data_IF_702115967315
#
_entry.id   IF_702115967315
#
_cell.length_a   1.000
_cell.length_b   1.000
_cell.length_c   1.000
_cell.angle_alpha   90.00
_cell.angle_beta   90.00
_cell.angle_gamma   90.00
#
_symmetry.space_group_name_H-M   'P 1'
#
loop_
_entity.id
_entity.type
_entity.pdbx_description
1 polymer ?
#
# COMPACT_ATOMS: atom_id res chain seq x y z
N UNK A 1 -62.98 31.29 -17.57
CA UNK A 1 -62.68 33.26 -17.70
C UNK A 1 -61.18 33.60 -17.39
N UNK A 2 -60.75 33.65 -18.36
CA UNK A 2 -60.32 35.17 -18.46
C UNK A 2 -59.17 35.34 -17.60
N UNK A 3 -57.97 35.44 -17.57
CA UNK A 3 -56.64 35.85 -18.80
C UNK A 3 -55.36 36.28 -18.71
N UNK A 4 -54.88 36.20 -19.52
CA UNK A 4 -53.49 36.71 -19.97
C UNK A 4 -52.68 37.45 -19.56
N UNK A 5 -51.42 37.35 -19.69
CA UNK A 5 -50.74 38.66 -19.56
C UNK A 5 -48.83 37.89 -19.69
N UNK A 6 -48.51 38.29 -20.90
CA UNK A 6 -47.40 38.15 -21.68
C UNK A 6 -46.38 39.59 -21.03
N UNK A 7 -45.28 39.54 -20.80
CA UNK A 7 -44.51 40.58 -20.88
C UNK A 7 -42.87 40.35 -21.58
N UNK A 8 -42.78 40.79 -23.03
CA UNK A 8 -41.48 40.73 -23.07
C UNK A 8 -40.33 42.16 -22.99
N UNK A 9 -39.59 41.90 -22.49
CA UNK A 9 -38.67 43.01 -22.25
C UNK A 9 -37.15 42.32 -23.18
N UNK A 10 -37.48 43.44 -24.65
CA UNK A 10 -36.00 43.97 -25.37
C UNK A 10 -34.69 44.74 -24.59
N UNK A 11 -33.83 44.11 -24.80
CA UNK A 11 -32.64 45.32 -24.64
C UNK A 11 -31.48 44.45 -25.21
N UNK A 12 -30.65 44.66 -25.75
CA UNK A 12 -29.78 46.13 -26.42
C UNK A 12 -28.39 45.52 -26.51
N UNK A 13 -27.92 45.23 -27.36
CA UNK A 13 -26.58 44.81 -27.60
C UNK A 13 -25.81 45.63 -27.19
N UNK A 14 -24.64 45.85 -26.85
CA UNK A 14 -23.74 46.53 -26.97
C UNK A 14 -21.94 46.23 -27.76
N UNK A 15 -21.86 46.16 -28.81
CA UNK A 15 -20.27 46.05 -29.21
C UNK A 15 -19.73 47.28 -28.88
N UNK A 16 -18.26 46.12 -28.36
CA UNK A 16 -17.05 46.71 -28.20
C UNK A 16 -15.57 46.30 -28.98
N UNK A 17 -15.75 47.24 -29.83
CA UNK A 17 -14.32 46.95 -30.43
C UNK A 17 -13.16 47.51 -29.63
N UNK A 18 -12.12 46.79 -29.59
CA UNK A 18 -10.81 47.67 -29.08
C UNK A 18 -9.79 47.00 -29.92
N UNK A 19 -8.67 47.97 -30.31
CA UNK A 19 -7.60 48.28 -31.50
C UNK A 19 -6.18 47.03 -31.19
N UNK A 20 -6.17 46.56 -32.24
CA UNK A 20 -4.43 46.16 -32.16
C UNK A 20 -3.68 46.91 -31.77
N UNK A 21 -3.04 46.78 -31.42
CA UNK A 21 -1.51 47.11 -31.19
C UNK A 21 -0.31 46.45 -31.94
N UNK A 22 0.50 46.62 -33.09
CA UNK A 22 1.27 46.22 -33.07
C UNK A 22 2.65 46.63 -32.27
N UNK A 23 3.11 45.78 -31.87
CA UNK A 23 4.80 46.40 -30.93
C UNK A 23 5.76 45.48 -31.67
N UNK A 24 6.48 46.00 -32.29
CA UNK A 24 7.64 45.65 -33.38
C UNK A 24 9.43 45.16 -32.73
N UNK A 25 9.48 44.50 -33.15
CA UNK A 25 10.96 43.27 -33.12
C UNK A 25 12.25 44.42 -32.27
N UNK A 26 12.44 43.48 -31.56
CA UNK A 26 14.33 43.67 -31.07
C UNK A 26 14.75 42.30 -30.97
N UNK A 27 15.53 42.20 -31.75
CA UNK A 27 16.77 40.81 -31.46
C UNK A 27 17.55 41.29 -31.03
N UNK A 28 17.96 40.15 -30.14
CA UNK A 28 19.31 40.25 -29.19
C UNK A 28 20.01 39.30 -29.92
N UNK A 29 21.08 38.99 -30.71
CA UNK A 29 21.57 38.17 -31.09
C UNK A 29 22.47 37.29 -29.63
N UNK A 30 22.86 35.90 -29.82
CA UNK A 30 23.96 35.41 -29.07
C UNK A 30 24.99 35.51 -29.06
N UNK A 31 25.84 35.95 -28.32
CA UNK A 31 27.42 36.06 -28.45
C UNK A 31 27.56 34.40 -28.36
N UNK A 32 28.47 33.91 -28.60
CA UNK A 32 29.40 32.56 -28.20
C UNK A 32 30.29 32.79 -26.99
N UNK A 33 30.23 32.72 -25.65
CA UNK A 33 31.37 33.28 -25.36
C UNK A 33 31.87 31.53 -23.65
N UNK A 34 32.91 31.13 -24.24
CA UNK A 34 33.60 31.10 -23.01
C UNK A 34 33.20 30.20 -22.05
N UNK A 35 33.36 28.81 -21.99
CA UNK A 35 34.30 28.15 -21.37
C UNK A 35 33.62 27.76 -19.39
N UNK A 36 33.31 26.52 -19.07
CA UNK A 36 33.01 26.55 -17.79
C UNK A 36 34.03 25.28 -17.09
N UNK A 37 34.50 25.59 -15.99
CA UNK A 37 35.36 24.32 -15.77
C UNK A 37 35.22 22.61 -15.96
N UNK A 38 35.77 22.25 -16.95
CA UNK A 38 35.76 20.62 -17.01
C UNK A 38 36.42 20.11 -15.84
N UNK A 39 35.18 19.47 -14.95
CA UNK A 39 35.80 18.45 -13.43
C UNK A 39 36.07 17.42 -14.40
N UNK A 40 37.53 17.01 -14.61
CA UNK A 40 38.00 15.90 -14.77
C UNK A 40 38.11 14.87 -13.54
N UNK A 41 37.07 13.53 -13.12
CA UNK A 41 37.78 12.85 -12.71
C UNK A 41 38.60 11.91 -12.63
N UNK A 42 39.54 12.17 -12.22
CA UNK A 42 40.48 11.11 -12.13
C UNK A 42 40.83 10.31 -11.34
N UNK A 43 40.25 9.17 -12.15
CA UNK A 43 40.39 7.29 -11.62
C UNK A 43 41.54 6.85 -11.39
N UNK A 44 42.20 7.31 -10.38
CA UNK A 44 43.50 6.47 -9.89
C UNK A 44 42.81 5.27 -9.49
N UNK A 45 43.67 4.14 -9.95
CA UNK A 45 43.89 3.05 -9.72
C UNK A 45 44.19 2.55 -8.21
N UNK A 46 42.82 2.27 -7.30
CA UNK A 46 42.82 1.41 -5.74
C UNK A 46 44.10 0.33 -6.02
N UNK A 47 45.13 0.22 -5.08
CA UNK A 47 45.97 -0.39 -5.01
C UNK A 47 45.45 -1.38 -4.03
N UNK A 48 45.07 -2.62 -4.57
CA UNK A 48 44.61 -3.48 -3.79
C UNK A 48 45.71 -3.88 -2.48
N UNK A 49 45.01 -3.59 -1.33
CA UNK A 49 45.69 -4.30 -0.24
C UNK A 49 45.63 -5.47 -0.02
N UNK A 50 46.93 -5.96 0.07
CA UNK A 50 48.08 -7.38 0.34
C UNK A 50 46.90 -7.93 1.88
N UNK A 51 46.57 -9.04 1.95
CA UNK A 51 46.08 -9.89 2.84
C UNK A 51 47.51 -10.14 3.55
N UNK A 52 47.12 -9.85 5.05
CA UNK A 52 48.03 -10.14 5.86
C UNK A 52 48.64 -11.48 6.15
N UNK A 53 49.74 -11.91 6.43
CA UNK A 53 50.04 -13.28 6.57
C UNK A 53 49.53 -13.94 7.70
N UNK A 54 49.56 -15.17 7.71
CA UNK A 54 48.76 -16.38 9.20
C UNK A 54 49.53 -16.11 9.96
N UNK A 55 49.16 -15.59 11.39
CA UNK A 55 49.93 -15.74 12.86
C UNK A 55 50.45 -17.20 12.89
N UNK A 56 51.57 -17.54 13.65
CA UNK A 56 51.92 -18.67 13.97
C UNK A 56 51.20 -19.56 14.75
N UNK A 57 50.75 -21.14 14.66
CA UNK A 57 49.74 -21.43 15.73
C UNK A 57 51.22 -21.76 16.73
N UNK A 58 49.98 -21.70 17.76
CA UNK A 58 50.36 -21.97 19.29
C UNK A 58 50.78 -23.30 19.65
N UNK A 59 52.27 -23.70 20.09
CA UNK A 59 53.09 -24.91 20.49
C UNK A 59 52.01 -25.18 21.65
N UNK A 60 51.31 -26.11 21.60
CA UNK A 60 51.04 -26.96 22.82
C UNK A 60 52.15 -27.44 23.62
N UNK A 61 52.41 -27.03 25.02
CA UNK A 61 52.74 -27.40 26.18
C UNK A 61 51.99 -28.23 27.08
N UNK A 62 52.12 -29.87 26.95
CA UNK A 62 51.29 -30.49 27.34
C UNK A 62 51.37 -30.48 29.25
N UNK A 63 50.87 -29.54 29.85
CA UNK A 63 50.70 -29.97 31.58
C UNK A 63 50.14 -30.72 32.07
N UNK A 64 50.38 -32.04 32.31
CA UNK A 64 50.16 -33.15 33.72
C UNK A 64 49.10 -32.07 34.38
N UNK A 65 47.97 -32.54 34.42
CA UNK A 65 47.22 -31.90 35.85
C UNK A 65 47.25 -32.95 36.85
N UNK A 66 47.09 -31.86 38.07
CA UNK A 66 47.13 -32.93 38.83
C UNK A 66 46.05 -33.34 39.49
N UNK A 67 45.69 -34.65 40.00
CA UNK A 67 44.33 -35.19 40.16
C UNK A 67 43.06 -34.61 41.36
N UNK A 68 42.34 -33.97 40.66
CA UNK A 68 41.34 -33.28 41.29
C UNK A 68 40.37 -34.41 42.57
N UNK A 69 40.46 -33.93 43.67
CA UNK A 69 39.37 -34.49 44.60
C UNK A 69 37.98 -34.72 44.09
N UNK A 70 37.58 -36.06 43.88
CA UNK A 70 36.11 -36.05 44.33
C UNK A 70 35.29 -35.45 44.61
N UNK A 71 34.02 -34.50 44.31
CA UNK A 71 33.29 -33.45 44.72
C UNK A 71 32.12 -34.37 44.73
N UNK A 72 31.58 -34.31 46.27
CA UNK A 72 30.12 -35.12 46.90
C UNK A 72 29.24 -34.90 45.57
N UNK A 73 28.45 -36.00 45.32
CA UNK A 73 27.07 -36.25 44.34
C UNK A 73 26.78 -35.57 44.64
N UNK A 74 25.94 -34.45 44.17
CA UNK A 74 24.78 -33.58 44.62
C UNK A 74 23.65 -34.19 44.00
N UNK A 75 22.40 -34.61 45.14
CA UNK A 75 21.12 -35.27 44.51
C UNK A 75 20.78 -34.88 43.07
N UNK A 76 20.36 -35.20 42.49
CA UNK A 76 19.72 -35.13 40.95
C UNK A 76 18.45 -34.47 41.39
N UNK A 77 17.94 -33.51 41.35
CA UNK A 77 16.56 -33.41 41.93
C UNK A 77 15.62 -33.44 40.54
N UNK A 78 14.61 -34.40 40.74
CA UNK A 78 13.63 -34.78 39.35
C UNK A 78 13.48 -34.03 38.58
N UNK A 79 14.17 -33.90 37.21
CA UNK A 79 13.58 -33.32 35.62
C UNK A 79 12.24 -33.25 35.53
N UNK A 80 11.87 -31.84 36.05
CA UNK A 80 9.95 -31.53 36.44
C UNK A 80 9.82 -31.87 34.66
N UNK A 81 9.26 -33.28 34.42
CA UNK A 81 8.69 -33.60 33.37
C UNK A 81 8.06 -32.51 32.13
N UNK A 82 9.05 -32.42 31.06
CA UNK A 82 8.73 -31.43 30.10
C UNK A 82 7.19 -32.09 29.64
N UNK A 83 6.32 -30.98 29.14
CA UNK A 83 5.34 -31.50 28.88
C UNK A 83 5.27 -31.45 27.17
N UNK A 84 4.74 -33.07 27.13
CA UNK A 84 4.89 -33.52 25.60
C UNK A 84 5.00 -32.77 24.96
N UNK A 85 5.98 -32.43 23.75
CA UNK A 85 6.12 -31.76 22.93
C UNK A 85 4.85 -31.73 21.66
N UNK A 86 3.80 -30.95 21.94
CA UNK A 86 2.83 -30.79 20.93
C UNK A 86 3.17 -30.73 19.69
N UNK A 87 2.70 -31.85 18.70
CA UNK A 87 2.58 -31.57 17.33
C UNK A 87 2.42 -30.37 16.42
N UNK A 88 3.97 -30.18 15.83
CA UNK A 88 3.45 -28.64 14.79
C UNK A 88 2.84 -28.53 13.77
N UNK A 89 1.67 -28.50 13.71
CA UNK A 89 0.95 -27.96 12.60
C UNK A 89 1.33 -27.11 11.39
N UNK A 90 1.42 -26.16 11.89
CA UNK A 90 1.96 -24.77 10.98
C UNK A 90 3.53 -24.14 11.63
N UNK A 91 4.02 -23.59 10.87
CA UNK A 91 5.59 -22.88 10.97
C UNK A 91 5.83 -22.01 10.09
N UNK A 92 6.94 -20.80 10.90
CA UNK A 92 7.57 -20.27 9.61
C UNK A 92 7.87 -20.57 8.44
N UNK A 93 7.55 -19.94 7.31
CA UNK A 93 7.82 -20.84 5.81
C UNK A 93 6.68 -21.77 5.26
N UNK A 94 5.89 -22.43 6.32
CA UNK A 94 4.62 -22.15 5.25
C UNK A 94 3.98 -22.35 4.67
N UNK A 95 3.48 -22.31 3.64
CA UNK A 95 2.08 -21.91 2.58
C UNK A 95 0.66 -22.87 2.02
N UNK A 96 -0.24 -22.32 1.82
CA UNK A 96 -1.28 -22.71 1.60
C UNK A 96 -2.24 -22.45 2.15
N UNK A 97 -3.58 -22.86 2.10
CA UNK A 97 -5.04 -22.73 2.14
C UNK A 97 -5.35 -22.80 3.87
N UNK A 98 -4.37 -23.69 4.57
CA UNK A 98 -4.40 -23.69 5.88
C UNK A 98 -3.65 -22.53 6.43
N UNK A 99 -3.00 -22.10 6.29
CA UNK A 99 -1.98 -20.88 6.50
C UNK A 99 -2.79 -19.40 6.65
N UNK A 100 -3.50 -19.53 5.10
CA UNK A 100 -4.49 -18.74 4.87
C UNK A 100 -5.46 -18.55 5.95
N UNK A 101 -6.11 -19.43 6.01
CA UNK A 101 -7.30 -19.15 7.14
C UNK A 101 -6.98 -19.27 8.49
N UNK A 102 -5.96 -19.46 9.09
CA UNK A 102 -5.06 -18.81 10.37
C UNK A 102 -4.94 -17.63 10.23
N UNK A 103 -4.48 -17.16 9.23
CA UNK A 103 -4.21 -15.36 8.81
C UNK A 103 -5.92 -14.68 9.41
N UNK A 104 -6.81 -15.64 8.20
CA UNK A 104 -8.27 -14.68 8.38
C UNK A 104 -8.52 -15.17 9.88
N UNK A 105 -8.20 -15.91 10.70
CA UNK A 105 -9.18 -15.91 12.19
C UNK A 105 -8.26 -15.21 13.04
N UNK A 106 -7.01 -15.07 12.60
CA UNK A 106 -6.10 -14.08 13.38
C UNK A 106 -6.50 -12.42 13.71
N UNK A 107 -7.19 -12.61 11.95
CA UNK A 107 -7.67 -11.09 11.72
C UNK A 107 -8.89 -10.86 13.02
N UNK A 108 -9.69 -11.65 12.36
CA UNK A 108 -10.98 -11.14 13.08
C UNK A 108 -10.88 -11.18 14.49
N UNK A 109 -9.70 -11.55 14.93
CA UNK A 109 -9.61 -11.61 16.78
C UNK A 109 -8.56 -9.84 16.89
N UNK A 110 -8.22 -9.57 15.78
CA UNK A 110 -7.44 -8.34 15.96
C UNK A 110 -5.97 -8.26 15.93
N UNK A 111 -5.55 -9.97 16.11
CA UNK A 111 -4.18 -10.26 15.88
C UNK A 111 -3.16 -10.00 14.77
N UNK A 112 -3.65 -10.12 13.26
CA UNK A 112 -3.39 -9.60 12.24
C UNK A 112 -4.00 -8.73 11.70
N UNK A 113 -3.14 -7.60 11.47
CA UNK A 113 -3.70 -6.66 10.80
C UNK A 113 -3.60 -6.76 9.19
N UNK A 114 -3.14 -7.54 8.61
CA UNK A 114 -2.95 -7.65 7.05
C UNK A 114 -4.05 -8.17 6.18
N UNK A 115 -3.82 -8.37 5.44
CA UNK A 115 -4.76 -9.72 4.25
C UNK A 115 -3.56 -10.71 4.05
N UNK A 116 -4.53 -11.95 4.42
CA UNK A 116 -4.63 -13.21 4.39
C UNK A 116 -3.72 -13.55 2.98
N UNK A 117 -2.39 -14.04 3.08
CA UNK A 117 -1.58 -13.98 2.12
C UNK A 117 -1.25 -15.99 1.69
N UNK A 118 -1.87 -16.45 2.81
CA UNK A 118 -0.96 -18.37 2.30
C UNK A 118 0.24 -18.40 2.90
N UNK A 119 0.93 -17.27 3.09
CA UNK A 119 2.01 -17.28 3.44
C UNK A 119 2.48 -17.11 4.71
N UNK A 120 3.36 -18.11 6.19
CA UNK A 120 3.60 -17.66 6.96
C UNK A 120 4.89 -17.32 7.17
N UNK A 121 4.71 -16.04 7.31
CA UNK A 121 6.55 -15.41 6.85
C UNK A 121 6.39 -14.46 8.80
N UNK A 122 7.28 -13.71 9.09
CA UNK A 122 7.31 -12.34 10.49
C UNK A 122 6.13 -12.56 10.89
N UNK A 123 5.34 -11.61 10.35
CA UNK A 123 4.13 -11.00 10.71
C UNK A 123 3.19 -12.12 11.05
N UNK A 124 3.15 -13.17 10.26
CA UNK A 124 2.11 -14.17 10.69
C UNK A 124 3.00 -15.18 12.17
N UNK A 125 3.95 -15.06 12.48
CA UNK A 125 4.36 -15.65 13.52
C UNK A 125 4.41 -14.76 14.74
N UNK A 126 4.42 -13.33 14.69
CA UNK A 126 4.38 -12.41 15.84
C UNK A 126 2.89 -12.29 15.68
N UNK A 127 2.36 -12.68 14.86
CA UNK A 127 0.55 -12.48 15.65
C UNK A 127 0.04 -14.02 15.95
N UNK A 128 0.63 -15.31 15.55
CA UNK A 128 0.63 -16.00 16.31
C UNK A 128 1.22 -16.04 18.12
N UNK A 129 2.22 -15.48 18.02
CA UNK A 129 3.07 -15.65 19.42
C UNK A 129 1.97 -14.39 20.15
N UNK A 130 1.69 -13.83 19.37
CA UNK A 130 0.79 -12.47 20.43
C UNK A 130 -1.00 -12.99 20.83
N UNK A 131 -1.27 -13.84 20.06
CA UNK A 131 -2.33 -14.91 20.48
C UNK A 131 -2.07 -15.38 21.32
N UNK A 132 -0.90 -16.30 21.15
CA UNK A 132 -0.34 -17.33 22.63
C UNK A 132 0.04 -16.92 23.38
N UNK A 133 0.43 -15.50 23.89
CA UNK A 133 0.52 -14.77 24.93
C UNK A 133 -0.62 -14.38 25.75
N UNK A 134 -2.02 -14.20 25.06
CA UNK A 134 -3.08 -13.35 25.27
C UNK A 134 -4.00 -14.93 26.05
N UNK A 135 -3.78 -15.99 25.60
CA UNK A 135 -4.09 -17.68 26.06
C UNK A 135 -3.19 -17.98 27.11
N UNK A 136 -2.14 -17.19 27.45
CA UNK A 136 -1.57 -17.76 28.57
C UNK A 136 -0.37 -19.00 28.24
N UNK A 137 -0.55 -19.18 26.94
CA UNK A 137 0.48 -20.48 25.96
C UNK A 137 1.59 -19.87 25.90
N UNK A 138 2.43 -20.60 25.75
CA UNK A 138 3.99 -20.38 24.85
C UNK A 138 3.95 -19.98 23.53
N UNK A 139 4.83 -18.81 23.95
CA UNK A 139 4.81 -17.70 22.73
C UNK A 139 6.12 -18.23 21.64
N UNK A 140 5.95 -19.44 21.18
CA UNK A 140 6.52 -20.28 20.00
C UNK A 140 6.48 -19.33 19.01
N UNK A 141 5.35 -18.72 18.66
CA UNK A 141 5.24 -18.40 17.17
C UNK A 141 4.66 -19.28 16.24
N UNK A 142 4.44 -20.81 16.55
CA UNK A 142 4.22 -21.80 15.83
C UNK A 142 2.64 -22.41 16.11
N UNK A 143 1.80 -22.90 15.58
CA UNK A 143 0.48 -23.65 15.48
C UNK A 143 1.08 -24.81 16.20
N UNK A 144 0.38 -25.24 17.10
CA UNK A 144 -0.20 -26.69 17.55
C UNK A 144 -1.92 -27.05 17.68
N UNK A 145 -2.22 -28.26 17.90
CA UNK A 145 -3.54 -28.48 17.46
C UNK A 145 -4.25 -27.49 18.93
N UNK A 146 -4.00 -27.53 20.18
CA UNK A 146 -4.21 -26.29 21.17
C UNK A 146 -4.18 -24.81 20.66
N UNK A 147 -3.37 -24.26 19.87
CA UNK A 147 -3.48 -22.68 19.20
C UNK A 147 -4.90 -23.12 18.14
N UNK A 148 -4.68 -24.19 17.13
CA UNK A 148 -6.25 -24.35 16.05
C UNK A 148 -7.29 -24.34 17.12
N UNK A 149 -7.60 -24.96 18.23
CA UNK A 149 -8.43 -25.30 18.90
C UNK A 149 -8.84 -24.26 19.67
N UNK A 150 -7.95 -23.15 20.31
CA UNK A 150 -8.18 -21.85 21.04
C UNK A 150 -8.77 -21.38 19.75
N UNK A 151 -8.38 -20.63 18.49
CA UNK A 151 -8.73 -19.95 17.45
C UNK A 151 -10.04 -20.10 17.25
N UNK A 152 -10.05 -21.50 16.97
CA UNK A 152 -11.76 -21.88 16.55
C UNK A 152 -12.94 -21.62 17.36
N UNK A 153 -12.59 -21.86 18.59
CA UNK A 153 -13.51 -21.60 19.53
C UNK A 153 -14.02 -20.37 19.73
N UNK A 154 -13.13 -19.25 18.76
CA UNK A 154 -13.05 -17.95 19.33
C UNK A 154 -13.53 -17.10 18.17
N UNK A 155 -13.75 -17.78 16.56
CA UNK A 155 -13.85 -17.67 15.50
C UNK A 155 -14.67 -17.90 14.86
N UNK A 156 -15.39 -17.10 13.99
CA UNK A 156 -16.19 -18.24 12.79
C UNK A 156 -15.75 -18.42 11.80
N UNK A 157 -16.08 -19.73 11.05
CA UNK A 157 -15.23 -20.28 9.96
C UNK A 157 -15.09 -18.49 8.82
N UNK A 158 -14.19 -18.58 8.15
CA UNK A 158 -13.60 -17.61 7.29
C UNK A 158 -14.50 -17.86 6.09
N UNK A 159 -14.84 -16.43 5.46
CA UNK A 159 -15.88 -16.56 4.25
C UNK A 159 -14.90 -16.19 3.16
N UNK A 160 -15.40 -16.45 2.23
CA UNK A 160 -14.32 -16.32 0.89
C UNK A 160 -13.61 -15.06 0.73
N UNK A 161 -14.28 -13.85 1.10
CA UNK A 161 -14.23 -12.64 1.12
C UNK A 161 -12.90 -12.36 2.48
N UNK A 162 -13.28 -13.05 3.45
CA UNK A 162 -11.79 -12.90 4.40
C UNK A 162 -10.98 -13.75 4.07
N UNK A 163 -10.80 -14.98 3.41
CA UNK A 163 -9.65 -15.90 2.75
C UNK A 163 -8.97 -14.32 1.73
N UNK A 164 -9.93 -13.89 1.13
CA UNK A 164 -9.47 -13.74 -0.65
C UNK A 164 -10.30 -11.77 -0.04
N UNK A 165 -9.75 -11.08 0.41
CA UNK A 165 -9.76 -9.81 0.44
C UNK A 165 -9.79 -9.12 -0.90
N UNK A 166 -10.67 -8.17 -1.62
CA UNK A 166 -10.42 -7.59 -2.90
C UNK A 166 -9.68 -6.85 -3.10
N UNK A 167 -8.64 -6.41 -1.85
CA UNK A 167 -7.41 -5.67 -1.79
C UNK A 167 -6.30 -6.30 -1.64
N UNK A 168 -4.98 -6.04 -2.27
CA UNK A 168 -3.98 -6.10 -1.11
C UNK A 168 -3.81 -5.61 0.41
N UNK A 169 -4.33 -4.75 0.69
CA UNK A 169 -4.52 -4.16 2.11
C UNK A 169 -5.83 -4.23 2.28
N UNK A 170 -6.09 -4.31 3.95
CA UNK A 170 -7.31 -3.76 4.36
C UNK A 170 -8.07 -2.90 4.29
N UNK A 171 -8.97 -2.38 3.66
CA UNK A 171 -9.68 -0.99 3.07
C UNK A 171 -10.33 -0.39 4.55
N UNK A 172 -10.03 0.92 4.84
CA UNK A 172 -10.17 1.67 5.90
C UNK A 172 -11.53 1.87 6.08
N UNK A 173 -11.75 2.20 7.19
CA UNK A 173 -13.54 2.67 8.10
C UNK A 173 -13.78 3.73 7.02
N UNK A 174 -14.74 3.55 5.75
CA UNK A 174 -14.95 4.99 5.24
C UNK A 174 -15.20 6.31 5.76
N UNK A 175 -14.81 7.21 5.48
CA UNK A 175 -15.14 8.31 6.02
C UNK A 175 -16.84 8.59 6.20
N UNK A 176 -17.20 9.34 6.82
CA UNK A 176 -18.39 9.49 7.11
C UNK A 176 -19.06 10.20 5.65
N UNK A 177 -18.53 11.02 5.16
CA UNK A 177 -18.81 11.63 3.86
C UNK A 177 -18.79 10.79 2.60
N UNK A 178 -18.20 9.55 2.77
CA UNK A 178 -18.70 8.52 2.13
C UNK A 178 -20.14 7.31 2.06
N UNK A 179 -20.74 7.43 3.32
CA UNK A 179 -21.48 6.68 3.61
C UNK A 179 -22.62 7.15 2.92
N UNK A 180 -23.21 8.57 2.49
CA UNK A 180 -24.53 8.75 1.83
C UNK A 180 -24.58 9.21 0.54
N UNK A 181 -24.93 8.39 -0.47
CA UNK A 181 -25.36 8.74 -1.82
C UNK A 181 -23.66 8.34 -2.63
N UNK A 182 -23.90 8.18 -3.68
CA UNK A 182 -23.10 7.81 -4.50
C UNK A 182 -21.27 8.60 -4.04
N UNK A 183 -20.26 7.68 -4.35
CA UNK A 183 -19.08 8.39 -3.48
C UNK A 183 -18.02 7.19 -3.79
N UNK A 184 -17.07 7.69 -4.41
CA UNK A 184 -15.57 7.07 -4.50
C UNK A 184 -14.86 7.79 -3.51
N UNK A 185 -14.72 6.69 -2.27
CA UNK A 185 -13.90 6.95 -1.10
C UNK A 185 -12.76 6.41 -1.02
N UNK A 186 -11.77 7.30 -0.91
CA UNK A 186 -9.75 6.88 -1.21
C UNK A 186 -9.23 7.54 0.09
N UNK A 187 -8.74 6.19 0.75
CA UNK A 187 -7.83 6.31 1.82
C UNK A 187 -6.36 5.90 1.19
N UNK A 188 -5.89 7.15 1.98
CA UNK A 188 -4.45 7.36 1.55
C UNK A 188 -3.58 6.61 3.03
N UNK A 189 -4.15 6.24 4.06
CA UNK A 189 -3.70 5.95 5.08
C UNK A 189 -3.30 4.41 4.53
N UNK A 190 -4.87 3.42 4.03
CA UNK A 190 -5.10 2.04 3.72
C UNK A 190 -4.28 1.79 2.10
N UNK A 191 -4.16 3.22 1.53
CA UNK A 191 -4.00 2.91 -0.10
C UNK A 191 -4.90 1.94 -0.84
N UNK A 192 -6.11 2.42 -0.38
CA UNK A 192 -7.53 1.59 -1.09
C UNK A 192 -8.49 2.62 -1.42
N UNK A 193 -8.99 2.27 -2.73
CA UNK A 193 -10.48 3.47 -3.18
C UNK A 193 -11.72 2.41 -2.71
N UNK A 194 -12.78 2.76 -2.51
CA UNK A 194 -13.91 2.26 -2.41
C UNK A 194 -15.14 2.28 -2.78
N UNK A 195 -15.71 2.25 -4.27
CA UNK A 195 -16.50 2.53 -4.43
C UNK A 195 -17.80 2.14 -3.71
N UNK A 196 -18.85 3.19 -3.32
CA UNK A 196 -19.85 3.24 -2.87
C UNK A 196 -21.25 3.79 -3.00
N UNK A 197 -22.23 2.83 -2.86
CA UNK A 197 -23.90 3.49 -3.21
C UNK A 197 -24.91 3.79 -1.93
N UNK A 198 -24.89 4.46 -1.20
CA UNK A 198 -25.55 4.77 -0.14
C UNK A 198 -24.82 3.44 0.88
N UNK A 199 -23.63 3.96 1.43
CA UNK A 199 -23.04 3.56 2.05
C UNK A 199 -22.55 1.95 2.02
N UNK A 200 -23.38 1.38 1.10
CA UNK A 200 -23.06 0.13 0.87
C UNK A 200 -21.37 -0.04 -0.06
N UNK A 201 -20.97 -1.13 -0.17
CA UNK A 201 -19.59 -0.95 -0.92
C UNK A 201 -19.96 -1.62 -2.07
N UNK A 202 -19.44 -1.28 -3.48
CA UNK A 202 -19.83 -1.61 -4.39
C UNK A 202 -18.37 -2.74 -4.95
N UNK A 203 -17.55 -2.12 -4.92
CA UNK A 203 -16.04 -2.33 -5.06
C UNK A 203 -14.76 -1.61 -4.79
N UNK A 204 -14.05 -2.06 -4.39
CA UNK A 204 -12.85 -1.79 -3.52
C UNK A 204 -11.53 -2.22 -4.23
N UNK A 205 -10.44 -1.36 -4.48
CA UNK A 205 -9.38 -1.53 -5.74
C UNK A 205 -8.20 -0.84 -4.54
N UNK A 206 -6.60 -1.64 -5.21
CA UNK A 206 -5.67 -0.99 -4.52
C UNK A 206 -5.24 0.38 -5.62
N UNK A 207 -5.33 1.36 -4.81
CA UNK A 207 -4.46 3.02 -5.42
C UNK A 207 -2.84 3.17 -4.63
N UNK A 208 -1.97 4.26 -5.49
CA UNK A 208 -1.30 4.84 -5.45
C UNK A 208 -1.11 6.33 -5.60
N UNK A 209 -0.48 6.83 -5.24
CA UNK A 209 -1.01 8.05 -5.28
C UNK A 209 0.59 9.01 -5.33
N UNK A 210 0.17 10.38 -5.80
CA UNK A 210 1.41 11.02 -6.31
C UNK A 210 2.46 11.78 -4.95
N UNK A 211 3.75 11.45 -5.54
CA UNK A 211 4.75 11.96 -4.69
C UNK A 211 4.68 12.74 -3.80
N UNK A 212 6.04 13.01 -2.86
CA UNK A 212 5.85 14.48 -1.89
C UNK A 212 5.94 16.18 -2.55
N UNK A 213 6.12 16.02 -3.77
CA UNK A 213 6.53 17.00 -4.64
C UNK A 213 5.52 16.97 -5.53
N UNK A 214 4.58 16.06 -5.58
CA UNK A 214 3.35 16.41 -6.31
C UNK A 214 2.42 15.47 -5.98
N UNK A 215 1.33 15.88 -4.64
CA UNK A 215 0.79 14.97 -3.93
C UNK A 215 -0.50 15.63 -4.24
N UNK A 216 -0.94 14.04 -4.42
CA UNK A 216 -2.79 13.69 -4.18
C UNK A 216 -3.32 14.72 -3.02
N UNK A 217 -4.47 15.70 -3.45
CA UNK A 217 -5.06 16.43 -2.77
C UNK A 217 -6.08 15.56 -2.08
N UNK A 218 -6.37 16.08 -0.76
CA UNK A 218 -7.03 15.44 0.15
C UNK A 218 -8.76 16.77 -0.04
N UNK A 219 -9.28 16.03 0.60
CA UNK A 219 -10.70 16.93 0.36
C UNK A 219 -11.81 15.80 0.13
N UNK A 220 -13.12 17.07 -0.36
CA UNK A 220 -14.48 16.22 -0.97
C UNK A 220 -14.37 16.96 -2.22
N UNK A 221 -14.37 16.36 -3.53
CA UNK A 221 -14.73 16.85 -4.61
C UNK A 221 -16.09 15.84 -5.41
N UNK A 222 -15.91 16.42 -6.54
CA UNK A 222 -16.77 15.95 -7.77
C UNK A 222 -15.77 15.08 -8.62
N UNK A 223 -16.68 14.32 -9.44
CA UNK A 223 -16.23 14.43 -10.66
C UNK A 223 -16.24 15.05 -11.47
N UNK A 224 -15.63 15.81 -12.26
CA UNK A 224 -15.82 16.79 -13.41
C UNK A 224 -16.05 16.20 -14.77
N UNK A 225 -15.34 15.42 -15.44
CA UNK A 225 -15.35 14.24 -16.26
C UNK A 225 -14.46 13.09 -16.27
N UNK A 226 -14.71 12.46 -17.61
CA UNK A 226 -14.48 11.37 -17.52
C UNK A 226 -14.34 10.88 -18.99
N UNK A 227 -13.24 10.51 -19.31
CA UNK A 227 -12.07 9.89 -20.30
C UNK A 227 -11.96 8.00 -20.41
N UNK A 228 -12.79 7.02 -21.66
CA UNK A 228 -12.28 6.32 -21.33
C UNK A 228 -10.71 5.76 -21.96
N UNK A 229 -10.49 6.63 -22.83
CA UNK A 229 -9.12 6.88 -23.64
C UNK A 229 -7.96 7.56 -23.43
N UNK A 230 -8.14 8.36 -22.44
CA UNK A 230 -7.43 9.67 -21.68
C UNK A 230 -5.87 9.34 -22.06
N UNK A 231 -4.93 10.28 -22.49
CA UNK A 231 -3.69 10.32 -22.89
C UNK A 231 -3.19 11.95 -22.19
N UNK A 232 -2.72 11.67 -21.02
CA UNK A 232 -1.69 13.23 -20.53
C UNK A 232 -0.79 13.43 -21.55
N UNK A 233 -1.23 15.02 -21.94
CA UNK A 233 -0.21 15.90 -22.82
C UNK A 233 1.02 16.39 -22.11
N UNK A 234 0.64 16.41 -20.98
CA UNK A 234 1.65 16.85 -19.99
C UNK A 234 3.24 15.72 -19.95
N UNK A 235 2.36 14.28 -19.79
CA UNK A 235 3.36 13.53 -18.67
C UNK A 235 3.72 12.72 -19.55
N UNK A 236 3.08 12.77 -21.02
CA UNK A 236 3.25 11.70 -22.22
C UNK A 236 2.89 10.49 -21.56
N UNK A 237 1.55 9.94 -21.22
CA UNK A 237 1.57 8.91 -20.58
C UNK A 237 -0.32 8.62 -20.60
N UNK A 238 -0.79 7.43 -20.86
CA UNK A 238 -1.56 6.53 -20.84
C UNK A 238 -2.31 6.77 -19.83
N UNK A 239 -4.05 7.15 -19.53
CA UNK A 239 -4.43 7.49 -18.78
C UNK A 239 -6.28 6.58 -18.70
N UNK A 240 -5.96 5.33 -19.15
CA UNK A 240 -7.03 4.51 -19.50
C UNK A 240 -7.94 4.38 -18.28
N UNK A 241 -9.93 4.93 -18.48
CA UNK A 241 -10.40 5.06 -17.57
C UNK A 241 -10.68 6.02 -16.56
N UNK A 242 -9.76 7.28 -17.04
CA UNK A 242 -9.86 8.72 -16.15
C UNK A 242 -11.16 9.37 -15.48
N UNK A 243 -10.49 9.41 -14.67
CA UNK A 243 -12.53 10.48 -13.74
C UNK A 243 -11.41 11.46 -13.02
N UNK A 244 -11.58 12.75 -13.71
CA UNK A 244 -11.00 13.77 -12.82
C UNK A 244 -12.10 14.45 -12.27
N UNK A 245 -11.19 14.99 -11.18
CA UNK A 245 -11.95 15.47 -9.88
C UNK A 245 -11.42 16.42 -9.45
N UNK A 246 -10.14 16.60 -9.29
CA UNK A 246 -9.45 18.23 -8.85
C UNK A 246 -8.21 18.55 -9.66
N UNK A 247 -8.56 19.68 -10.73
CA UNK A 247 -7.51 20.35 -11.55
C UNK A 247 -6.17 19.82 -12.26
N UNK A 248 -6.71 18.57 -12.72
CA UNK A 248 -6.05 17.69 -13.80
C UNK A 248 -5.71 16.22 -13.20
N UNK A 249 -6.05 16.42 -11.63
CA UNK A 249 -5.91 15.15 -11.14
C UNK A 249 -7.23 14.43 -11.24
N UNK A 250 -6.44 12.56 -11.66
CA UNK A 250 -7.87 11.94 -12.20
C UNK A 250 -7.60 10.26 -11.13
N UNK A 251 -8.29 9.58 -10.73
CA UNK A 251 -8.37 8.50 -10.89
C UNK A 251 -8.43 7.66 -12.16
N UNK A 252 -7.26 7.01 -12.13
CA UNK A 252 -6.76 6.33 -13.75
C UNK A 252 -6.51 4.77 -13.36
N UNK A 253 -6.55 4.18 -14.25
CA UNK A 253 -5.64 2.65 -14.42
C UNK A 253 -4.13 3.05 -14.91
N UNK A 254 -3.50 2.30 -14.01
CA UNK A 254 -1.97 2.57 -14.50
C UNK A 254 -1.00 1.53 -14.77
N UNK A 255 -0.57 1.04 -15.96
CA UNK A 255 -0.01 -0.07 -16.38
C UNK A 255 1.23 -0.15 -15.29
N UNK A 256 1.67 0.59 -15.03
CA UNK A 256 3.06 0.96 -14.02
C UNK A 256 2.75 0.36 -12.71
N UNK A 257 1.84 0.83 -11.92
CA UNK A 257 1.23 0.11 -11.01
C UNK A 257 1.14 -0.84 -10.74
N UNK A 258 0.06 -1.44 -11.85
CA UNK A 258 -0.01 -2.76 -12.05
C UNK A 258 1.18 -4.09 -12.19
N UNK A 259 2.39 -3.02 -12.69
CA UNK A 259 3.29 -4.14 -12.65
C UNK A 259 5.04 -4.09 -11.77
N UNK A 260 5.29 -3.05 -11.34
CA UNK A 260 5.82 -2.25 -10.06
C UNK A 260 5.37 -2.64 -8.87
N UNK A 261 3.70 -2.54 -8.65
CA UNK A 261 3.24 -2.36 -7.35
C UNK A 261 3.82 -0.62 -6.74
N UNK A 262 3.80 -0.75 -5.63
CA UNK A 262 3.67 0.63 -4.81
C UNK A 262 5.27 1.27 -4.91
N UNK A 263 6.35 0.73 -5.39
CA UNK A 263 7.62 1.50 -5.90
C UNK A 263 7.31 2.07 -6.72
N UNK A 264 7.48 3.55 -6.99
CA UNK A 264 7.14 4.90 -7.60
C UNK A 264 5.65 5.48 -6.86
N UNK A 265 5.79 6.27 -7.84
CA UNK A 265 4.55 7.24 -7.20
C UNK A 265 3.50 7.91 -8.37
N UNK A 266 2.64 8.74 -8.45
CA UNK A 266 2.44 9.24 -9.34
C UNK A 266 2.54 10.85 -9.33
N UNK A 267 2.20 11.86 -10.54
CA UNK A 267 2.56 13.60 -10.67
C UNK A 267 0.93 13.97 -9.97
N UNK A 268 0.46 13.67 -8.64
CA UNK A 268 -0.71 13.81 -8.05
C UNK A 268 -2.18 13.06 -8.28
N UNK A 269 -2.48 11.75 -9.64
CA UNK A 269 -3.39 11.43 -9.61
C UNK A 269 -3.64 10.10 -8.39
N UNK A 270 -4.89 9.54 -8.89
CA UNK A 270 -5.10 8.46 -8.27
C UNK A 270 -4.67 6.92 -8.82
N UNK A 271 -3.35 6.23 -8.65
CA UNK A 271 -3.38 5.06 -9.64
C UNK A 271 -3.87 3.90 -9.58
N UNK A 272 -4.65 3.36 -10.31
CA UNK A 272 -5.10 1.74 -9.61
C UNK A 272 -4.38 1.06 -10.61
N UNK A 273 -4.25 -0.22 -9.84
CA UNK A 273 -3.49 -1.59 -10.79
C UNK A 273 -4.50 -2.50 -11.56
N UNK A 274 -5.98 -2.43 -10.77
CA UNK A 274 -6.83 -3.90 -11.35
C UNK A 274 -7.36 -2.79 -12.41
N UNK A 275 -7.51 -3.27 -13.61
CA UNK A 275 -7.67 -2.57 -15.05
C UNK A 275 -9.25 -3.31 -14.86
N UNK A 276 -9.32 -4.54 -14.46
CA UNK A 276 -11.29 -4.87 -14.44
C UNK A 276 -12.06 -4.04 -13.66
N UNK A 277 -11.10 -3.72 -12.16
CA UNK A 277 -12.19 -3.31 -11.39
C UNK A 277 -12.64 -2.10 -11.65
N UNK A 278 -11.46 -0.99 -12.04
CA UNK A 278 -11.34 0.60 -12.17
C UNK A 278 -12.21 0.55 -13.79
N UNK A 279 -12.08 -0.25 -14.58
CA UNK A 279 -13.26 -0.33 -15.70
C UNK A 279 -15.22 -0.71 -15.20
N UNK A 280 -14.82 -1.38 -14.07
CA UNK A 280 -16.32 -1.55 -13.56
C UNK A 280 -16.88 -0.12 -12.81
N UNK A 281 -15.94 0.38 -12.03
CA UNK A 281 -16.44 1.77 -11.25
C UNK A 281 -16.57 2.65 -12.21
N UNK A 282 -15.55 2.80 -13.47
CA UNK A 282 -15.84 3.57 -14.78
C UNK A 282 -17.11 3.38 -14.95
N UNK A 283 -17.54 2.51 -15.52
CA UNK A 283 -18.96 2.40 -16.16
C UNK A 283 -20.01 2.88 -15.08
N UNK A 284 -20.33 2.55 -13.80
CA UNK A 284 -21.20 3.15 -12.89
C UNK A 284 -20.92 4.99 -12.33
N UNK A 285 -20.18 4.90 -12.04
CA UNK A 285 -19.66 6.34 -11.63
C UNK A 285 -20.19 7.05 -12.89
N UNK A 286 -20.65 8.53 -12.51
CA UNK A 286 -21.10 9.58 -12.84
C UNK A 286 -20.22 11.06 -12.98
N UNK A 287 -20.06 11.76 -13.75
CA UNK A 287 -20.03 13.53 -13.47
C UNK A 287 -20.79 14.00 -12.27
N UNK A 288 -20.22 14.73 -11.55
CA UNK A 288 -20.68 15.08 -10.23
C UNK A 288 -21.03 13.95 -9.20
N UNK A 289 -20.88 12.50 -9.31
CA UNK A 289 -20.63 11.76 -8.32
C UNK A 289 -19.55 12.07 -7.20
N UNK A 290 -19.40 12.03 -5.92
CA UNK A 290 -18.75 12.65 -4.50
C UNK A 290 -17.32 11.60 -5.11
N UNK A 291 -16.33 12.18 -4.79
CA UNK A 291 -14.82 12.14 -4.61
C UNK A 291 -14.13 12.16 -3.14
N UNK A 292 -13.89 11.43 -2.33
CA UNK A 292 -13.83 11.99 -0.64
C UNK A 292 -12.33 11.05 -0.59
N UNK A 293 -11.19 11.98 -0.54
CA UNK A 293 -10.17 12.01 -0.52
C UNK A 293 -9.56 12.39 0.92
N UNK A 294 -8.63 11.32 1.32
CA UNK A 294 -8.50 11.42 3.12
C UNK A 294 -7.39 10.35 3.91
N UNK A 295 -6.79 10.70 4.80
CA UNK A 295 -5.91 10.29 5.43
C UNK A 295 -6.75 8.46 6.57
#
# INVERSE_FOLDING_TARGET
MRGRGATAVRGAAASAAVLLTVGALAGCEVEDGASGPSVRISTAPQKAAAKPPPAPAPTRTKHSAPARPAQPTRPQQPKAAQPAAQAVRMAPGARGAHVRELQARLRQLGHFDRNPTGYYGPVTAASVSAFQQRRGMARTGKVTDAVLSALRARTHEPTRTELHPPTSRPPAVPDPRCTTGRALCISKTSRTAVWMVDGKVRTAMDVRFGSAYTPTREGQFKVDFKSRHHHSTLYDSPMPYAMFFSRGQAVHYSSDFAARGYAGASHGCVNVRDKKKIAKVFAEIRPGDKVVVYK
#
